data_IF_078913350717
#
_entry.id   IF_078913350717
#
_cell.length_a   1.000
_cell.length_b   1.000
_cell.length_c   1.000
_cell.angle_alpha   90.00
_cell.angle_beta   90.00
_cell.angle_gamma   90.00
#
_symmetry.space_group_name_H-M   'P 1'
#
loop_
_entity.id
_entity.type
_entity.pdbx_description
1 polymer ?
#
# COMPACT_ATOMS: atom_id res chain seq x y z
N UNK A 1 2.64 12.79 5.59
CA UNK A 1 3.23 11.61 6.20
C UNK A 1 4.58 12.52 7.12
N UNK A 2 4.24 13.84 7.57
CA UNK A 2 5.78 14.42 8.42
C UNK A 2 5.81 13.37 9.48
N UNK A 3 4.84 12.68 10.21
CA UNK A 3 5.06 12.48 11.78
C UNK A 3 5.86 10.53 11.25
N UNK A 4 5.24 10.30 10.16
CA UNK A 4 6.81 9.15 9.50
C UNK A 4 7.81 9.39 9.83
N UNK A 5 8.03 10.95 9.09
CA UNK A 5 9.42 11.20 8.75
C UNK A 5 10.18 11.39 9.86
N UNK A 6 9.71 12.23 10.37
CA UNK A 6 9.66 12.51 12.29
C UNK A 6 9.89 11.25 13.10
N UNK A 7 9.25 10.16 13.28
CA UNK A 7 9.84 8.97 13.65
C UNK A 7 11.24 8.44 13.09
N UNK A 8 10.74 8.41 11.89
CA UNK A 8 12.27 7.44 11.00
C UNK A 8 13.87 8.47 11.25
N UNK A 9 13.82 9.28 11.52
CA UNK A 9 14.71 9.92 11.79
C UNK A 9 15.34 9.64 13.58
N UNK A 10 14.25 9.55 14.57
CA UNK A 10 14.43 8.76 15.46
C UNK A 10 14.77 7.90 15.75
N UNK A 11 14.62 6.84 14.95
CA UNK A 11 15.52 5.30 14.63
C UNK A 11 16.84 5.37 15.06
N UNK A 12 17.40 6.75 14.58
CA UNK A 12 19.17 6.44 14.70
C UNK A 12 19.37 6.50 16.23
N UNK A 13 18.35 7.58 16.90
CA UNK A 13 19.08 7.73 18.15
C UNK A 13 18.05 6.93 19.38
N UNK A 14 16.82 6.30 18.70
CA UNK A 14 16.21 5.06 19.71
C UNK A 14 15.78 4.40 18.87
N UNK A 15 16.15 2.82 19.00
CA UNK A 15 15.54 1.70 18.44
C UNK A 15 13.89 1.75 18.98
N UNK A 16 13.49 2.01 19.98
CA UNK A 16 11.96 2.04 20.12
C UNK A 16 11.12 2.95 18.96
N UNK A 17 11.90 3.39 18.15
CA UNK A 17 10.46 4.42 16.92
C UNK A 17 10.49 3.05 15.95
N UNK A 18 11.31 2.02 15.81
CA UNK A 18 11.36 1.23 14.91
C UNK A 18 9.58 0.53 14.68
N UNK A 19 9.18 0.46 15.67
CA UNK A 19 7.83 -0.44 15.81
C UNK A 19 6.70 0.63 15.27
N UNK A 20 6.59 2.14 16.02
CA UNK A 20 6.03 2.74 15.10
C UNK A 20 5.88 3.00 13.94
N UNK A 21 7.50 3.66 13.48
CA UNK A 21 7.62 3.67 12.14
C UNK A 21 6.83 2.95 11.48
N UNK A 22 7.33 1.09 11.68
CA UNK A 22 6.64 0.01 10.88
C UNK A 22 4.89 -0.11 10.82
N UNK A 23 4.23 0.74 12.30
CA UNK A 23 3.03 0.32 11.82
C UNK A 23 2.30 1.33 11.45
N UNK A 24 2.95 2.79 11.57
CA UNK A 24 2.88 4.06 10.29
C UNK A 24 2.75 3.46 9.18
N UNK A 25 3.95 3.02 8.58
CA UNK A 25 3.84 2.23 7.11
C UNK A 25 3.03 1.33 6.79
N UNK A 26 2.79 0.62 7.82
CA UNK A 26 1.42 -0.36 7.29
C UNK A 26 0.36 0.36 7.65
N UNK A 27 -0.38 1.37 8.06
CA UNK A 27 -1.37 2.06 7.53
C UNK A 27 -1.08 2.80 5.76
N UNK A 28 -0.06 3.24 5.68
CA UNK A 28 0.36 3.55 4.61
C UNK A 28 0.20 2.57 3.25
N UNK A 29 0.15 1.10 3.66
CA UNK A 29 -0.61 0.56 2.47
C UNK A 29 -1.68 -0.08 2.18
N UNK A 30 -3.00 1.00 3.17
CA UNK A 30 -4.00 0.43 3.37
C UNK A 30 -4.43 1.20 2.27
N UNK A 31 -5.60 0.64 1.49
CA UNK A 31 -6.45 1.24 0.60
C UNK A 31 -6.97 2.94 1.17
N UNK A 32 -6.36 4.13 0.81
CA UNK A 32 -7.61 5.00 1.05
C UNK A 32 -8.72 5.14 0.21
N UNK A 33 -9.63 3.92 0.92
CA UNK A 33 -10.84 3.83 1.00
C UNK A 33 -11.74 4.95 0.37
N UNK A 34 -11.58 6.27 0.61
CA UNK A 34 -12.37 7.24 0.74
C UNK A 34 -12.42 8.57 -0.57
N UNK A 35 -11.39 8.03 -1.32
CA UNK A 35 -11.17 9.09 -2.29
C UNK A 35 -10.62 8.60 -4.21
N UNK A 36 -10.61 7.40 -4.00
CA UNK A 36 -10.58 6.68 -5.45
C UNK A 36 -11.78 6.94 -6.33
N UNK A 37 -12.90 7.64 -5.63
CA UNK A 37 -14.16 7.59 -6.26
C UNK A 37 -14.26 8.60 -6.82
N UNK A 38 -13.87 9.73 -6.19
CA UNK A 38 -14.01 11.45 -6.79
C UNK A 38 -13.20 12.26 -7.79
N UNK A 39 -11.72 11.94 -7.57
CA UNK A 39 -10.84 12.44 -8.34
C UNK A 39 -9.80 11.93 -8.67
N UNK A 40 -9.53 10.92 -9.83
CA UNK A 40 -8.54 10.21 -9.77
C UNK A 40 -7.28 10.94 -10.21
N UNK A 41 -6.77 11.93 -11.02
CA UNK A 41 -5.93 12.25 -11.21
C UNK A 41 -5.26 13.01 -9.82
N UNK A 42 -6.01 13.62 -8.70
CA UNK A 42 -5.39 13.96 -7.45
C UNK A 42 -5.05 12.42 -7.06
N UNK A 43 -5.71 11.27 -6.80
CA UNK A 43 -5.17 10.06 -6.23
C UNK A 43 -3.87 9.44 -6.97
N UNK A 44 -3.51 9.73 -8.02
CA UNK A 44 -2.40 9.20 -8.96
C UNK A 44 -1.30 9.86 -8.42
N UNK A 45 -1.32 11.45 -8.86
CA UNK A 45 -0.49 12.72 -7.78
C UNK A 45 0.13 12.17 -6.36
N UNK A 46 -0.86 11.50 -5.00
CA UNK A 46 -1.21 11.76 -4.30
C UNK A 46 -0.32 10.54 -3.67
N UNK A 47 -0.57 9.29 -4.49
CA UNK A 47 -0.11 8.04 -4.48
C UNK A 47 1.83 7.84 -5.00
N UNK A 48 1.46 8.90 -6.00
CA UNK A 48 3.44 8.44 -6.56
C UNK A 48 4.18 9.30 -5.11
N UNK A 49 3.56 10.56 -5.16
CA UNK A 49 4.21 11.40 -3.78
C UNK A 49 4.12 10.12 -2.50
N UNK A 50 3.10 9.75 -2.27
CA UNK A 50 2.88 8.15 -1.10
C UNK A 50 4.74 7.40 -1.25
N UNK A 51 4.55 7.04 -2.55
CA UNK A 51 5.45 6.36 -2.64
C UNK A 51 6.92 6.32 -2.82
N UNK A 52 7.46 7.77 -3.52
CA UNK A 52 8.62 8.41 -3.44
C UNK A 52 8.79 8.65 -1.86
N UNK A 53 8.20 8.87 -1.55
CA UNK A 53 8.67 9.19 -0.01
C UNK A 53 9.00 7.72 1.18
N UNK A 54 7.94 7.04 0.82
CA UNK A 54 8.52 5.70 1.48
C UNK A 54 9.71 5.03 0.66
N UNK A 55 9.90 5.44 -0.50
CA UNK A 55 11.38 5.15 -1.42
C UNK A 55 12.79 6.42 -0.01
N UNK A 56 12.59 6.98 -0.31
CA UNK A 56 13.30 8.08 0.77
C UNK A 56 13.52 7.36 2.19
N UNK A 57 12.53 6.74 2.33
CA UNK A 57 12.48 6.02 4.06
C UNK A 57 13.58 4.23 4.04
N UNK A 58 13.66 4.44 2.89
CA UNK A 58 14.47 2.96 3.01
C UNK A 58 16.11 3.66 2.81
N UNK A 59 16.44 4.94 3.50
CA UNK A 59 17.74 5.60 4.28
C UNK A 59 17.82 4.78 6.04
N UNK A 60 17.19 4.84 6.25
CA UNK A 60 16.77 4.31 7.62
C UNK A 60 17.22 3.52 7.79
N UNK A 61 18.41 2.87 8.51
CA UNK A 61 19.43 1.96 9.19
C UNK A 61 18.64 0.47 9.79
N UNK A 62 17.28 0.22 9.53
CA UNK A 62 16.76 -0.98 10.15
C UNK A 62 16.14 -2.04 9.17
N UNK A 63 16.55 -2.98 9.20
CA UNK A 63 16.09 -4.45 8.31
C UNK A 63 14.73 -4.15 8.51
N UNK A 64 14.29 -4.45 9.50
CA UNK A 64 13.06 -4.41 9.62
C UNK A 64 11.92 -3.32 8.93
N UNK A 65 12.25 -1.60 8.95
CA UNK A 65 11.76 -0.93 8.76
C UNK A 65 11.88 -1.17 7.15
N UNK A 66 12.74 -1.35 6.28
CA UNK A 66 12.91 -1.79 5.01
C UNK A 66 12.05 -2.60 4.39
N UNK A 67 12.34 -3.87 5.18
CA UNK A 67 10.64 -4.98 4.83
C UNK A 67 9.74 -4.35 5.00
N UNK A 68 9.28 -3.68 6.08
CA UNK A 68 7.66 -3.31 6.03
C UNK A 68 7.51 -2.36 4.84
N UNK A 69 8.32 -1.42 4.13
CA UNK A 69 8.29 -0.65 3.22
C UNK A 69 8.04 -1.58 1.76
N UNK A 70 8.52 -2.01 1.58
CA UNK A 70 8.63 -2.96 0.82
C UNK A 70 7.45 -4.05 0.90
N UNK A 71 6.88 -4.37 2.22
CA UNK A 71 5.23 -5.01 2.04
C UNK A 71 4.54 -3.99 1.77
N UNK A 72 4.58 -2.66 1.81
CA UNK A 72 4.06 -1.80 1.64
C UNK A 72 3.55 -1.77 0.26
N UNK A 73 4.37 -0.80 -0.57
CA UNK A 73 4.35 -1.32 -1.64
C UNK A 73 4.19 -2.24 -2.53
N UNK A 74 4.44 -3.84 -2.25
CA UNK A 74 4.08 -4.71 -2.75
C UNK A 74 2.15 -5.14 -2.61
N UNK A 75 1.67 -4.49 -1.77
CA UNK A 75 0.26 -3.99 -0.99
C UNK A 75 -0.40 -3.65 -1.97
N UNK A 76 0.82 -1.92 -2.47
CA UNK A 76 -0.34 -0.88 -3.15
C UNK A 76 -0.43 -1.41 -4.86
N UNK A 77 0.51 -2.26 -5.30
CA UNK A 77 0.90 -3.04 -6.87
C UNK A 77 -0.38 -4.03 -6.93
N UNK A 78 -0.55 -4.76 -5.77
CA UNK A 78 -1.50 -5.84 -5.67
C UNK A 78 -3.03 -5.38 -5.90
N UNK A 79 -3.00 -4.10 -4.98
CA UNK A 79 -4.72 -3.93 -5.24
C UNK A 79 -5.04 -3.13 -5.88
N UNK A 80 -3.76 -2.71 -6.78
CA UNK A 80 -4.15 -2.26 -8.11
C UNK A 80 -4.29 -3.26 -9.07
N UNK A 81 -3.67 -4.42 -9.37
CA UNK A 81 -4.04 -5.61 -10.17
C UNK A 81 -5.50 -5.94 -9.70
N UNK A 82 -6.83 -5.37 -10.64
CA UNK A 82 -7.78 -6.18 -10.64
C UNK A 82 -7.40 -7.52 -11.03
N UNK A 83 -7.64 -8.40 -10.29
CA UNK A 83 -8.23 -10.40 -10.15
C UNK A 83 -8.53 -10.04 -11.73
N UNK A 84 -7.43 -11.31 -12.64
CA UNK A 84 -7.94 -11.22 -13.78
C UNK A 84 -9.52 -11.45 -13.77
N UNK A 85 -10.43 -10.67 -14.56
CA UNK A 85 -11.60 -11.67 -14.91
C UNK A 85 -11.32 -12.41 -15.92
N UNK A 86 -11.12 -14.18 -15.54
CA UNK A 86 -10.87 -15.22 -16.01
C UNK A 86 -11.79 -14.87 -17.51
N UNK A 87 -11.37 -14.94 -18.37
CA UNK A 87 -12.45 -15.46 -19.90
C UNK A 87 -12.66 -17.09 -19.53
N UNK A 88 -14.17 -17.18 -19.62
CA UNK A 88 -14.97 -18.16 -19.71
C UNK A 88 -15.68 -19.27 -18.79
N UNK A 89 -16.62 -19.30 -19.09
CA UNK A 89 -17.22 -20.74 -18.95
C UNK A 89 -18.08 -21.36 -17.29
N UNK A 90 -19.50 -21.51 -16.94
CA UNK A 90 -20.49 -21.91 -17.64
C UNK A 90 -21.66 -21.15 -16.81
N UNK A 91 -22.92 -20.85 -17.82
CA UNK A 91 -24.41 -20.92 -16.99
C UNK A 91 -24.89 -21.93 -17.87
N UNK A 92 -25.49 -23.32 -16.48
CA UNK A 92 -26.35 -24.08 -17.35
C UNK A 92 -27.47 -23.89 -18.11
N UNK A 93 -27.23 -24.53 -18.82
CA UNK A 93 -28.30 -25.53 -19.75
C UNK A 93 -29.18 -25.98 -18.98
N UNK A 94 -30.32 -25.26 -18.76
CA UNK A 94 -30.92 -26.13 -17.41
C UNK A 94 -32.37 -26.78 -18.41
N UNK A 95 -33.00 -27.92 -19.14
CA UNK A 95 -33.61 -27.95 -19.56
C UNK A 95 -34.52 -28.11 -18.80
N UNK A 96 -35.73 -27.58 -19.44
CA UNK A 96 -37.18 -27.78 -18.86
C UNK A 96 -38.11 -29.11 -20.14
N UNK A 97 -38.27 -29.94 -19.85
CA UNK A 97 -39.17 -30.43 -20.77
C UNK A 97 -40.63 -30.41 -20.11
N UNK A 98 -41.66 -30.05 -21.16
CA UNK A 98 -42.56 -30.62 -21.76
C UNK A 98 -43.60 -30.16 -22.85
#
# INVERSE_FOLDING_TARGET
>A
MDILNLCAEKVNEQEAFIEPVCELIKLCGLPFQKKKLSDEVNYSAAVSESIAQLGCLMRVPSSQVRIQICKCIISFYKMELPRKLLPGKAQCFSRGNV
#
